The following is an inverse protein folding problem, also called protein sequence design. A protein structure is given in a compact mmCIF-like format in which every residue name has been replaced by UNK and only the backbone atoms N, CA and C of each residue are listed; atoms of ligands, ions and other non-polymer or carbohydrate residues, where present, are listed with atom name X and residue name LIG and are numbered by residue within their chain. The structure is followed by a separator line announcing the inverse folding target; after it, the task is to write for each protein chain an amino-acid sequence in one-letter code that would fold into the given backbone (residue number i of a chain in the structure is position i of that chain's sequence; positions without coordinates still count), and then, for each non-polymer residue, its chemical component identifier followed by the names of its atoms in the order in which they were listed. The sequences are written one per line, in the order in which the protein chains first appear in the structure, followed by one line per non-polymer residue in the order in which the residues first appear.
data_IF_240487671259
#
_entry.id   IF_240487671259
#
_cell.length_a   1.000
_cell.length_b   1.000
_cell.length_c   1.000
_cell.angle_alpha   90.00
_cell.angle_beta   90.00
_cell.angle_gamma   90.00
#
_symmetry.space_group_name_H-M   'P 1'
#
loop_
_entity.id
_entity.type
_entity.pdbx_description
1 polymer ?
#
# COMPACT_ATOMS: atom_id res chain seq x y z
N UNK A 1 1.79 -6.61 11.50
CA UNK A 1 2.08 -7.57 10.54
C UNK A 1 2.71 -8.77 11.62
N UNK A 2 4.00 -8.39 12.03
CA UNK A 2 4.56 -9.67 13.19
C UNK A 2 3.93 -10.06 13.84
N UNK A 3 3.28 -9.43 15.40
CA UNK A 3 2.49 -9.83 16.18
C UNK A 3 1.45 -10.62 16.16
N UNK A 4 0.19 -10.25 15.01
CA UNK A 4 -0.57 -10.97 14.43
C UNK A 4 -0.54 -12.09 13.07
N UNK A 5 0.51 -12.09 12.94
CA UNK A 5 1.34 -12.84 11.60
C UNK A 5 0.59 -12.48 10.30
N UNK A 6 0.40 -11.30 9.89
CA UNK A 6 -0.40 -10.65 8.69
C UNK A 6 0.48 -10.65 7.34
N UNK A 7 0.39 -11.21 6.47
CA UNK A 7 1.26 -11.11 4.93
C UNK A 7 0.91 -10.08 4.19
N UNK A 8 -0.62 -9.31 4.40
CA UNK A 8 -1.04 -8.18 4.14
C UNK A 8 -1.74 -7.50 5.41
N UNK A 9 -1.50 -5.84 5.24
CA UNK A 9 -2.24 -4.82 6.01
C UNK A 9 -3.19 -3.70 4.67
N UNK A 10 -3.84 -3.50 4.59
CA UNK A 10 -4.30 -1.96 4.21
C UNK A 10 -4.97 -1.11 5.19
N UNK A 11 -4.31 0.25 4.72
CA UNK A 11 -4.55 1.23 5.98
C UNK A 11 -5.38 1.96 4.74
N UNK A 12 -6.54 2.75 5.33
CA UNK A 12 -7.25 4.05 4.63
C UNK A 12 -6.85 5.30 5.41
N UNK A 13 -6.93 6.29 4.98
CA UNK A 13 -7.33 7.51 5.15
C UNK A 13 -5.81 8.62 6.09
N UNK A 14 -4.90 7.91 5.01
CA UNK A 14 -3.47 8.47 5.80
C UNK A 14 -3.59 9.77 4.75
N UNK A 15 -2.13 10.44 4.96
CA UNK A 15 -1.95 11.73 4.25
C UNK A 15 -0.77 11.56 3.11
N UNK A 16 -1.33 10.86 1.82
CA UNK A 16 -0.25 10.45 0.84
C UNK A 16 -0.88 11.23 -0.70
N UNK A 17 -0.01 11.86 -1.16
CA UNK A 17 0.12 12.89 -2.30
C UNK A 17 0.13 12.23 -3.53
N UNK A 18 0.82 11.12 -3.32
CA UNK A 18 1.16 10.11 -4.69
C UNK A 18 0.77 8.94 -4.79
N UNK A 19 0.79 8.83 -5.84
CA UNK A 19 1.03 6.67 -5.63
C UNK A 19 2.57 6.63 -5.76
N UNK A 20 2.90 5.43 -5.30
CA UNK A 20 4.26 5.31 -4.88
C UNK A 20 4.28 3.65 -4.07
N UNK A 21 5.91 3.17 -4.03
CA UNK A 21 6.13 2.17 -3.61
C UNK A 21 7.25 2.91 -2.45
N UNK A 22 7.18 2.42 -1.44
CA UNK A 22 8.42 2.38 -0.54
C UNK A 22 8.96 1.22 0.33
N UNK A 23 9.69 0.52 0.90
CA UNK A 23 10.41 -0.32 1.94
C UNK A 23 10.99 0.37 3.27
N UNK A 24 9.92 0.13 4.42
CA UNK A 24 10.12 0.30 5.37
C UNK A 24 11.51 -1.07 6.30
N UNK A 25 11.94 0.60 7.37
CA UNK A 25 13.01 0.03 7.86
C UNK A 25 12.78 -1.79 8.60
N UNK A 26 11.71 -2.04 9.05
CA UNK A 26 11.20 -3.62 9.02
C UNK A 26 11.30 -4.56 8.09
N UNK A 27 11.68 -4.16 7.18
CA UNK A 27 12.04 -4.94 6.05
C UNK A 27 10.51 -5.23 4.86
N UNK A 28 9.58 -4.82 5.24
CA UNK A 28 8.04 -4.59 5.15
C UNK A 28 7.93 -3.84 3.52
N UNK A 29 6.93 -3.81 2.38
CA UNK A 29 6.53 -2.92 1.62
C UNK A 29 5.15 -2.25 1.57
N UNK A 30 5.60 -0.77 1.71
CA UNK A 30 4.52 -0.21 1.40
C UNK A 30 4.21 0.41 0.20
N UNK A 31 2.90 -0.31 -0.58
CA UNK A 31 2.41 0.41 -1.61
C UNK A 31 1.53 1.79 -1.18
N UNK A 32 1.44 2.81 -1.37
CA UNK A 32 0.51 3.92 -1.43
C UNK A 32 -0.34 4.18 -2.70
N UNK A 33 -1.31 4.93 -3.08
CA UNK A 33 -2.01 5.77 -3.99
C UNK A 33 -2.51 7.19 -2.91
N UNK A 34 -2.51 8.15 -3.19
CA UNK A 34 -2.71 9.49 -2.99
C UNK A 34 -2.95 10.45 -3.82
N UNK A 35 -3.94 11.78 -4.05
CA UNK A 35 -4.58 12.51 -4.88
C UNK A 35 -2.80 13.67 -4.87
N UNK A 36 -2.73 14.02 -5.88
CA UNK A 36 -1.48 15.23 -6.44
C UNK A 36 -1.58 16.93 -5.54
N UNK A 37 -3.49 16.61 -5.63
CA UNK A 37 -3.51 18.17 -5.14
C UNK A 37 -3.69 18.20 -3.40
N UNK A 38 -3.09 18.98 -3.15
CA UNK A 38 -1.80 19.24 -2.02
C UNK A 38 -3.73 19.48 -0.64
N UNK A 39 -4.45 20.27 -1.46
CA UNK A 39 -5.41 20.71 -1.03
C UNK A 39 -7.08 19.70 -0.94
N UNK A 40 -6.53 19.02 -1.51
CA UNK A 40 -7.90 17.95 -1.66
C UNK A 40 -8.35 17.31 -0.63
N UNK A 41 -9.62 17.14 0.33
CA UNK A 41 -10.31 16.16 1.11
C UNK A 41 -9.24 15.62 1.50
N UNK A 42 -8.17 15.76 2.83
CA UNK A 42 -7.50 14.74 3.21
C UNK A 42 -7.94 13.22 3.70
N UNK A 43 -8.54 12.47 2.98
CA UNK A 43 -9.11 11.55 3.67
C UNK A 43 -9.23 10.10 2.41
N UNK A 44 -8.26 10.31 1.30
CA UNK A 44 -8.42 9.86 0.06
C UNK A 44 -7.25 8.66 -0.15
N UNK A 45 -6.26 8.90 0.62
CA UNK A 45 -4.97 7.58 0.20
C UNK A 45 -5.04 6.44 1.28
N UNK A 46 -4.86 5.87 0.41
CA UNK A 46 -4.97 4.01 0.54
C UNK A 46 -3.29 4.00 0.62
N UNK A 47 -2.87 2.66 1.74
CA UNK A 47 -1.64 1.97 1.10
C UNK A 47 -2.24 0.81 1.36
N UNK A 48 -1.40 -0.62 0.98
CA UNK A 48 -1.05 -1.65 1.67
C UNK A 48 0.29 -1.43 1.73
N UNK A 49 0.84 -2.51 3.52
CA UNK A 49 1.93 -2.99 3.32
C UNK A 49 1.94 -4.56 3.45
N UNK A 50 2.89 -5.08 2.71
CA UNK A 50 3.43 -6.26 2.48
C UNK A 50 4.25 -6.68 3.33
N UNK A 51 4.32 -7.97 4.00
CA UNK A 51 5.31 -9.01 4.36
C UNK A 51 6.20 -9.00 3.49
N UNK A 52 7.29 -9.74 3.62
CA UNK A 52 9.04 -9.85 2.51
C UNK A 52 8.11 -11.38 2.19
N UNK A 53 7.02 -12.09 2.61
CA UNK A 53 6.64 -12.86 1.79
C UNK A 53 5.73 -12.69 0.90
N UNK A 54 4.78 -11.78 1.12
CA UNK A 54 3.39 -11.18 0.74
C UNK A 54 4.52 -10.27 -0.62
N UNK A 55 5.62 -9.79 -0.60
CA UNK A 55 6.12 -8.63 -1.82
C UNK A 55 6.83 -10.17 -2.78
N UNK A 56 7.22 -11.08 -2.57
CA UNK A 56 7.61 -11.95 -3.06
C UNK A 56 6.48 -12.37 -3.92
N UNK A 57 5.51 -12.57 -3.43
CA UNK A 57 4.44 -13.28 -4.12
C UNK A 57 3.59 -11.94 -5.13
N UNK A 58 3.93 -10.87 -4.80
CA UNK A 58 3.39 -9.49 -5.98
C UNK A 58 3.68 -9.97 -7.35
N UNK A 59 2.43 -10.13 -7.79
CA UNK A 59 2.80 -10.14 -9.36
C UNK A 59 2.34 -8.62 -10.37
N UNK A 60 2.32 -7.87 -9.85
CA UNK A 60 1.84 -6.47 -10.19
C UNK A 60 0.66 -5.82 -9.29
N UNK A 61 1.14 -4.41 -8.94
CA UNK A 61 0.08 -3.39 -8.66
C UNK A 61 -0.35 -2.30 -9.59
N UNK A 62 -1.32 -1.85 -9.54
CA UNK A 62 -2.02 -0.32 -10.15
C UNK A 62 -2.96 0.20 -9.06
N UNK A 63 -2.64 1.49 -9.20
CA UNK A 63 -3.33 2.20 -8.39
C UNK A 63 -4.61 3.07 -9.17
N UNK A 64 -5.53 2.65 -9.00
CA UNK A 64 -6.78 3.70 -9.59
C UNK A 64 -7.29 4.87 -8.92
N UNK A 65 -6.77 5.88 -9.08
CA UNK A 65 -7.09 7.25 -8.30
C UNK A 65 -6.43 6.73 -6.72
N UNK A 66 -6.97 7.59 -6.41
CA UNK A 66 -6.57 8.32 -4.69
C UNK A 66 -6.96 6.72 -4.02
N UNK A 67 -7.99 6.00 -3.91
CA UNK A 67 -8.71 5.47 -2.89
C UNK A 67 -8.86 3.98 -3.09
N UNK A 68 -8.06 3.85 -4.24
CA UNK A 68 -7.67 2.06 -5.06
C UNK A 68 -6.71 1.77 -5.47
N UNK A 69 -6.59 0.51 -4.73
CA UNK A 69 -5.08 -0.01 -5.19
C UNK A 69 -5.27 -1.14 -5.24
N UNK A 70 -5.03 -1.85 -6.46
CA UNK A 70 -5.33 -3.11 -7.23
C UNK A 70 -3.68 -4.11 -7.13
N UNK A 71 -3.42 -4.94 -6.35
CA UNK A 71 -2.29 -5.60 -5.86
C UNK A 71 -2.39 -7.10 -6.37
N UNK A 72 -1.73 -7.87 -7.22
CA UNK A 72 -1.77 -9.44 -7.72
C UNK A 72 -1.41 -10.12 -7.04
N UNK A 73 -1.49 -11.17 -6.56
CA UNK A 73 -0.36 -11.87 -5.26
C UNK A 73 -0.53 -13.50 -6.33
N UNK A 74 0.50 -13.96 -6.08
CA UNK A 74 0.68 -15.26 -6.36
C UNK A 74 -0.03 -15.90 -5.39
N UNK A 75 -0.10 -17.21 -5.11
CA UNK A 75 -0.39 -17.86 -3.47
C UNK A 75 0.94 -17.90 -2.60
N UNK A 76 0.32 -17.33 -1.64
CA UNK A 76 1.70 -17.02 -0.72
C UNK A 76 1.35 -17.86 0.36
#
# INVERSE_FOLDING_TARGET
MRRYKLAVLEISGIYWTQAGQQRLNTGETLLYSGHEEENARHTQAVALILSKEARNALVGWESHGSRIIKATLKAI
#
